data_IF_063272869088
#
_entry.id   IF_063272869088
#
_cell.length_a   1.000
_cell.length_b   1.000
_cell.length_c   1.000
_cell.angle_alpha   90.00
_cell.angle_beta   90.00
_cell.angle_gamma   90.00
#
_symmetry.space_group_name_H-M   'P 1'
#
loop_
_entity.id
_entity.type
_entity.pdbx_description
1 polymer ?
#
# COMPACT_ATOMS: atom_id res chain seq x y z
N UNK A 1 9.20 -22.55 -5.01
CA UNK A 1 7.78 -22.72 -4.77
C UNK A 1 7.27 -20.94 -4.94
N UNK A 2 6.36 -21.06 -5.94
CA UNK A 2 5.91 -19.63 -5.98
C UNK A 2 4.45 -19.75 -5.41
N UNK A 3 3.93 -20.32 -4.41
CA UNK A 3 2.71 -20.68 -3.98
C UNK A 3 2.89 -19.71 -2.95
N UNK A 4 3.95 -19.83 -1.75
CA UNK A 4 3.92 -18.95 -0.85
C UNK A 4 3.92 -17.20 -1.14
N UNK A 5 4.40 -16.93 -1.93
CA UNK A 5 4.13 -15.60 -2.53
C UNK A 5 2.71 -15.09 -2.99
N UNK A 6 1.84 -16.35 -3.59
CA UNK A 6 0.58 -16.33 -3.78
C UNK A 6 -0.34 -15.44 -2.73
N UNK A 7 0.06 -16.58 -1.26
CA UNK A 7 -0.93 -16.11 -0.46
C UNK A 7 -0.71 -15.09 0.15
N UNK A 8 0.74 -14.37 0.08
CA UNK A 8 0.70 -13.05 0.52
C UNK A 8 -0.07 -11.85 -0.32
N UNK A 9 -0.40 -11.00 0.78
CA UNK A 9 -1.17 -9.64 0.27
C UNK A 9 0.42 -8.60 0.42
N UNK A 10 0.23 -7.77 -0.18
CA UNK A 10 1.31 -6.93 -0.53
C UNK A 10 0.85 -5.15 0.01
N UNK A 11 1.22 -5.16 1.25
CA UNK A 11 0.76 -3.36 1.60
C UNK A 11 2.00 -2.31 1.06
N UNK A 12 1.32 -1.48 0.75
CA UNK A 12 2.72 0.09 0.13
C UNK A 12 2.31 0.91 0.74
N UNK A 13 2.86 2.10 1.82
CA UNK A 13 2.80 3.23 2.39
C UNK A 13 3.20 4.67 1.18
N UNK A 14 2.76 4.91 0.28
CA UNK A 14 3.47 6.35 0.05
C UNK A 14 4.43 7.27 0.78
N UNK A 15 5.37 7.10 0.93
CA UNK A 15 6.47 8.00 2.10
C UNK A 15 7.22 9.18 1.51
N UNK A 16 7.24 10.34 2.11
CA UNK A 16 7.60 11.23 1.56
C UNK A 16 9.20 10.91 2.15
N UNK A 17 9.01 11.27 3.14
CA UNK A 17 10.57 11.81 4.01
C UNK A 17 9.96 11.42 5.66
N UNK A 18 11.20 11.58 6.41
CA UNK A 18 10.81 11.22 7.64
C UNK A 18 10.31 12.83 8.43
N UNK A 19 10.59 14.05 7.67
CA UNK A 19 10.02 15.03 8.29
C UNK A 19 8.62 15.37 8.05
N UNK A 20 8.07 14.26 7.03
CA UNK A 20 6.51 14.56 6.66
C UNK A 20 5.85 13.24 7.93
N UNK A 21 5.16 13.87 9.01
CA UNK A 21 4.64 13.76 10.66
C UNK A 21 3.76 12.62 9.49
N UNK A 22 2.53 13.23 8.66
CA UNK A 22 1.62 12.15 8.66
C UNK A 22 1.88 10.69 7.94
N UNK A 23 3.18 10.92 6.87
CA UNK A 23 3.71 9.60 6.23
C UNK A 23 4.41 8.51 7.43
N UNK A 24 5.18 9.30 8.46
CA UNK A 24 5.79 8.51 9.60
C UNK A 24 4.74 8.00 10.29
N UNK A 25 3.44 8.46 10.74
CA UNK A 25 2.72 8.04 11.56
C UNK A 25 1.78 6.53 10.60
N UNK A 26 1.64 6.85 9.35
CA UNK A 26 1.02 5.95 8.92
C UNK A 26 1.80 4.98 8.80
N UNK A 27 3.53 4.64 8.82
CA UNK A 27 4.12 3.93 8.58
C UNK A 27 3.99 3.23 9.77
N UNK A 28 4.17 3.93 10.69
CA UNK A 28 4.13 3.54 12.10
C UNK A 28 2.84 2.33 12.59
N UNK A 29 1.77 3.03 11.71
CA UNK A 29 0.36 2.43 12.31
C UNK A 29 0.31 0.62 11.41
N UNK A 30 1.30 0.86 10.26
CA UNK A 30 1.51 -0.68 9.72
C UNK A 30 2.06 -1.34 10.67
N UNK A 31 2.88 -0.80 11.10
CA UNK A 31 4.05 -1.88 11.24
C UNK A 31 3.38 -2.10 13.15
N UNK A 32 3.11 -1.30 13.44
CA UNK A 32 1.77 -1.89 14.84
C UNK A 32 1.01 -3.00 14.86
N UNK A 33 0.38 -2.91 13.44
CA UNK A 33 -0.43 -4.47 13.07
C UNK A 33 0.57 -5.54 12.24
N UNK A 34 1.11 -5.21 12.02
CA UNK A 34 2.35 -6.10 11.12
C UNK A 34 2.20 -7.74 11.49
N UNK A 35 2.99 -7.28 13.08
CA UNK A 35 2.89 -9.01 13.83
C UNK A 35 1.79 -9.70 13.90
N UNK A 36 0.67 -8.91 14.09
CA UNK A 36 -0.43 -10.02 13.93
C UNK A 36 -0.85 -10.67 12.35
N UNK A 37 0.09 -10.44 11.29
CA UNK A 37 0.01 -10.89 9.78
C UNK A 37 1.48 -11.24 9.44
N UNK A 38 1.93 -11.39 10.23
CA UNK A 38 3.52 -11.00 9.92
C UNK A 38 3.28 -12.62 8.55
N UNK A 39 2.80 -13.82 8.66
CA UNK A 39 3.40 -15.10 7.27
C UNK A 39 2.76 -14.31 6.38
N UNK A 40 1.45 -13.68 6.35
CA UNK A 40 0.49 -13.13 5.49
C UNK A 40 0.26 -11.81 4.52
N UNK A 41 1.45 -10.98 5.44
CA UNK A 41 1.43 -9.71 4.37
C UNK A 41 3.32 -9.31 4.83
N UNK A 42 2.64 -8.84 3.13
CA UNK A 42 4.77 -8.34 3.43
C UNK A 42 4.21 -6.82 2.94
N UNK A 43 5.22 -6.16 4.27
CA UNK A 43 4.81 -4.50 3.89
C UNK A 43 6.10 -4.00 2.99
N UNK A 44 5.64 -2.77 1.99
CA UNK A 44 6.67 -2.29 1.44
C UNK A 44 6.58 -0.41 1.88
N UNK A 45 7.66 0.00 2.26
CA UNK A 45 7.43 2.08 2.45
C UNK A 45 7.97 2.11 1.27
N UNK A 46 7.20 3.04 -0.06
CA UNK A 46 7.85 3.67 -1.04
C UNK A 46 8.21 4.78 -1.07
N UNK A 47 9.52 4.62 -0.86
CA UNK A 47 10.23 6.27 -0.36
C UNK A 47 10.18 6.94 -2.19
N UNK A 48 9.18 7.95 -2.85
CA UNK A 48 9.14 8.31 -3.63
C UNK A 48 10.00 9.51 -4.24
N UNK A 49 10.54 9.89 -3.57
CA UNK A 49 11.51 10.62 -3.58
C UNK A 49 13.58 10.28 -4.07
N UNK A 50 13.47 8.58 -4.59
CA UNK A 50 14.51 7.61 -4.09
C UNK A 50 14.09 7.02 -5.62
N UNK A 51 14.69 6.50 -6.03
CA UNK A 51 15.23 5.49 -7.19
C UNK A 51 14.05 4.87 -7.34
N UNK A 52 14.57 3.81 -7.12
CA UNK A 52 12.90 2.72 -7.50
C UNK A 52 11.37 3.06 -6.51
N UNK A 53 11.46 3.46 -5.41
CA UNK A 53 10.43 4.34 -5.11
C UNK A 53 9.63 5.69 -6.11
N UNK A 54 10.45 6.04 -6.97
CA UNK A 54 9.35 7.02 -7.53
C UNK A 54 8.86 6.19 -8.30
N UNK A 55 9.82 5.12 -9.83
CA UNK A 55 8.52 4.48 -10.65
C UNK A 55 7.14 3.88 -10.02
N UNK A 56 7.96 3.37 -8.78
CA UNK A 56 6.18 2.65 -8.25
C UNK A 56 5.20 3.93 -7.99
N UNK A 57 5.89 5.04 -7.42
CA UNK A 57 4.99 6.07 -6.81
C UNK A 57 3.93 6.46 -8.52
N UNK A 58 4.74 6.55 -9.32
CA UNK A 58 4.06 7.18 -10.83
C UNK A 58 3.46 5.73 -11.27
N UNK A 59 3.87 4.34 -11.13
CA UNK A 59 3.38 3.49 -11.75
C UNK A 59 1.84 3.52 -10.92
N UNK A 60 1.78 3.68 -9.63
CA UNK A 60 0.18 3.97 -8.79
C UNK A 60 -0.51 4.92 -9.14
N UNK A 61 0.06 6.04 -9.37
CA UNK A 61 -0.83 7.51 -9.76
C UNK A 61 -1.42 6.59 -10.87
N UNK A 62 -0.38 6.18 -11.65
CA UNK A 62 -1.08 5.79 -13.30
C UNK A 62 -2.25 5.07 -13.06
N UNK A 63 -2.27 4.26 -12.44
CA UNK A 63 -3.28 3.49 -12.36
C UNK A 63 -4.50 4.22 -11.66
N UNK A 64 -4.73 5.07 -11.30
CA UNK A 64 -5.48 5.67 -10.44
C UNK A 64 -6.09 6.85 -11.17
N UNK A 65 -5.60 7.62 -12.01
CA UNK A 65 -5.42 8.67 -12.56
C UNK A 65 -5.19 8.56 -14.81
N UNK A 66 -4.75 7.19 -14.74
CA UNK A 66 -4.28 7.19 -16.07
C UNK A 66 -3.04 7.75 -16.11
N UNK A 67 -2.26 7.11 -17.65
CA UNK A 67 -0.89 8.09 -17.99
C UNK A 67 -0.79 9.44 -18.47
N UNK A 68 -2.08 9.75 -18.88
CA UNK A 68 -2.00 10.80 -19.42
C UNK A 68 -2.92 12.05 -18.41
N UNK A 69 -3.08 11.37 -17.67
CA UNK A 69 -3.69 12.10 -15.75
C UNK A 69 -2.45 12.31 -15.13
N UNK A 70 -1.46 11.43 -14.84
CA UNK A 70 -0.03 12.04 -14.31
C UNK A 70 0.67 13.18 -15.47
N UNK A 71 0.81 12.49 -16.72
CA UNK A 71 2.09 12.63 -17.15
C UNK A 71 1.58 14.19 -18.24
N UNK A 72 0.47 14.11 -18.23
CA UNK A 72 -0.19 15.34 -19.08
C UNK A 72 -0.91 16.70 -18.10
N UNK A 73 -1.48 15.90 -17.06
CA UNK A 73 -2.42 16.37 -16.35
C UNK A 73 -1.48 16.90 -14.56
N UNK A 74 -0.28 16.35 -14.11
CA UNK A 74 0.37 16.25 -13.23
C UNK A 74 -0.31 15.76 -12.05
N UNK A 75 -0.98 14.67 -12.38
CA UNK A 75 -2.18 14.18 -11.40
C UNK A 75 -1.13 13.04 -10.35
N UNK A 76 -1.17 13.03 -9.39
CA UNK A 76 -0.37 12.44 -8.57
C UNK A 76 -1.17 11.60 -7.30
N UNK A 77 -0.75 10.69 -6.99
CA UNK A 77 -1.49 9.57 -5.17
C UNK A 77 -1.14 10.05 -4.89
N UNK A 78 -2.08 10.48 -4.09
CA UNK A 78 -2.21 11.11 -2.41
C UNK A 78 -0.99 10.60 -1.69
N UNK A 79 -0.41 11.56 -0.77
CA UNK A 79 0.92 11.35 0.08
C UNK A 79 0.70 11.57 1.16
N UNK A 80 1.01 11.18 2.81
CA UNK A 80 0.45 9.68 2.66
C UNK A 80 -0.46 8.82 2.35
N UNK A 81 -0.38 8.02 1.42
CA UNK A 81 -1.47 6.92 1.38
C UNK A 81 -1.10 5.45 1.62
N UNK A 82 -2.03 4.74 1.75
CA UNK A 82 -2.11 3.13 2.09
C UNK A 82 -2.46 2.44 1.04
N UNK A 83 -1.79 1.42 0.46
CA UNK A 83 -2.12 0.37 -1.20
C UNK A 83 -2.64 -0.71 -0.85
N UNK A 84 -3.33 -2.10 -0.54
CA UNK A 84 -2.80 -3.27 -0.54
C UNK A 84 -3.17 -3.71 -2.40
N UNK A 85 -2.28 -4.41 -2.23
CA UNK A 85 -2.39 -5.58 -3.62
C UNK A 85 -2.27 -4.31 -5.19
N UNK A 86 -1.71 -3.26 -4.91
CA UNK A 86 -1.51 -2.23 -5.95
C UNK A 86 -3.37 -1.35 -6.06
N UNK A 87 -3.95 -1.49 -5.02
CA UNK A 87 -5.37 -0.80 -4.93
C UNK A 87 -5.39 -0.05 -3.51
N UNK A 88 -5.22 1.34 -3.97
CA UNK A 88 -5.75 2.60 -3.00
C UNK A 88 -6.75 1.89 -1.98
N UNK A 89 -6.16 2.27 -0.33
CA UNK A 89 -6.97 2.02 0.65
C UNK A 89 -7.33 3.12 1.67
N UNK A 90 -6.08 3.69 2.17
CA UNK A 90 -6.43 5.08 2.78
C UNK A 90 -5.77 5.91 2.32
N UNK A 91 -5.95 7.27 1.99
CA UNK A 91 -5.45 8.51 1.78
C UNK A 91 -5.19 9.33 3.03
N UNK A 92 -5.66 8.93 4.06
CA UNK A 92 -5.45 9.19 5.57
C UNK A 92 -4.98 8.43 6.31
N UNK A 93 -4.63 8.76 7.40
CA UNK A 93 -4.25 7.36 8.72
C UNK A 93 -5.44 7.02 8.98
N UNK A 94 -5.45 5.52 8.94
CA UNK A 94 -6.73 4.84 9.07
C UNK A 94 -6.21 4.44 11.09
N UNK A 95 -7.70 4.20 11.59
CA UNK A 95 -7.61 3.88 13.38
C UNK A 95 -6.97 1.86 12.93
N UNK A 96 -6.63 1.80 13.61
CA UNK A 96 -5.98 0.61 13.94
C UNK A 96 -7.36 -1.04 12.90
N UNK A 97 -8.19 -0.55 14.01
CA UNK A 97 -9.16 -1.76 13.84
C UNK A 97 -9.90 -1.43 12.46
N UNK A 98 -10.01 -0.27 11.66
CA UNK A 98 -10.05 0.28 10.15
C UNK A 98 -9.00 -0.55 9.46
N UNK A 99 -7.67 -0.72 9.68
CA UNK A 99 -6.57 -1.30 8.80
C UNK A 99 -6.67 -2.64 8.97
N UNK A 100 -6.72 -3.34 10.19
CA UNK A 100 -7.24 -4.53 10.28
C UNK A 100 -8.40 -5.20 9.92
N UNK A 101 -9.14 -4.31 9.60
CA UNK A 101 -9.87 -5.33 8.96
C UNK A 101 -9.98 -5.00 7.35
N UNK A 102 -9.32 -4.34 6.61
CA UNK A 102 -9.22 -4.09 5.76
C UNK A 102 -8.49 -5.27 4.94
N UNK A 103 -7.25 -5.53 5.80
CA UNK A 103 -6.32 -6.34 5.49
C UNK A 103 -6.93 -8.22 5.59
N UNK A 104 -8.09 -8.19 7.03
CA UNK A 104 -8.91 -9.27 6.58
C UNK A 104 -9.51 -9.35 5.59
N UNK A 105 -10.09 -8.39 5.17
CA UNK A 105 -11.50 -8.18 4.11
C UNK A 105 -10.08 -9.12 2.78
N UNK A 106 -9.13 -8.46 2.65
CA UNK A 106 -8.37 -8.50 0.99
C UNK A 106 -7.72 -10.35 1.43
N UNK A 107 -7.21 -10.60 2.80
CA UNK A 107 -6.73 -11.70 2.73
C UNK A 107 -8.03 -12.77 2.63
N UNK A 108 -8.89 -12.90 3.16
CA UNK A 108 -10.17 -13.42 2.28
C UNK A 108 -10.54 -13.30 0.80
N UNK A 109 -10.74 -12.67 0.13
CA UNK A 109 -10.99 -12.42 -0.86
C UNK A 109 -10.33 -13.38 -1.53
N UNK A 110 -8.74 -13.48 -1.03
CA UNK A 110 -7.58 -14.12 -1.71
C UNK A 110 -8.05 -15.82 -1.86
N UNK A 111 -8.07 -15.99 -0.40
CA UNK A 111 -8.34 -17.36 -0.03
C UNK A 111 -9.73 -17.77 -0.73
N UNK A 112 -10.63 -16.89 -0.67
CA UNK A 112 -11.72 -17.20 -1.74
C UNK A 112 -11.81 -17.62 -3.45
N UNK A 113 -10.60 -16.82 -3.66
CA UNK A 113 -10.08 -17.01 -4.93
C UNK A 113 -9.59 -18.22 -5.29
N UNK A 114 -9.23 -18.32 -4.58
CA UNK A 114 -7.98 -19.87 -4.40
C UNK A 114 -9.14 -20.98 -4.77
N UNK A 115 -10.08 -20.57 -3.79
CA UNK A 115 -10.86 -21.94 -3.76
C UNK A 115 -11.88 -22.21 -4.89
N UNK A 116 -12.03 -21.25 -5.83
CA UNK A 116 -13.07 -20.76 -6.76
C UNK A 116 -11.50 -21.37 -7.78
#
# INVERSE_FOLDING_TARGET
>A
MSSKGKDKILIEVMYKADYCLPCYYMDEMVREVLPNYASRVEYRRVDFLKGGGKARFLELSSSLFGKEGVYKHFRLAPVPSLWINGELFFDAIPPKFELEDAIEEVLNENRDLKKG
#
